data_IF_539672324611
#
_entry.id   IF_539672324611
#
_cell.length_a   1.000
_cell.length_b   1.000
_cell.length_c   1.000
_cell.angle_alpha   90.00
_cell.angle_beta   90.00
_cell.angle_gamma   90.00
#
_symmetry.space_group_name_H-M   'P 1'
#
loop_
_entity.id
_entity.type
_entity.pdbx_description
1 polymer ?
#
# COMPACT_ATOMS: atom_id res chain seq x y z
N UNK A 1 23.02 -23.46 -13.52
CA UNK A 1 22.67 -21.81 -14.37
C UNK A 1 21.09 -21.36 -14.13
N UNK A 2 21.20 -20.41 -12.75
CA UNK A 2 19.92 -20.11 -13.21
C UNK A 2 20.14 -18.62 -13.79
N UNK A 3 20.53 -18.47 -14.88
CA UNK A 3 20.61 -16.93 -15.35
C UNK A 3 19.43 -16.54 -15.33
N UNK A 4 18.94 -15.27 -14.30
CA UNK A 4 17.61 -14.58 -14.06
C UNK A 4 17.45 -14.31 -15.28
N UNK A 5 16.33 -14.32 -15.99
CA UNK A 5 15.99 -14.18 -17.29
C UNK A 5 15.21 -12.67 -17.04
N UNK A 6 15.83 -11.87 -17.96
CA UNK A 6 14.87 -11.00 -18.19
C UNK A 6 13.36 -10.73 -18.79
N UNK A 7 12.66 -9.61 -18.43
CA UNK A 7 11.26 -10.24 -18.92
C UNK A 7 11.14 -9.68 -20.32
N UNK A 8 12.37 -9.08 -21.15
CA UNK A 8 12.16 -9.30 -22.60
C UNK A 8 12.35 -10.56 -23.06
N UNK A 9 13.91 -11.54 -22.41
CA UNK A 9 14.08 -12.48 -22.97
C UNK A 9 12.62 -13.45 -22.71
N UNK A 10 12.14 -13.05 -21.79
CA UNK A 10 10.92 -14.41 -21.35
C UNK A 10 9.45 -13.63 -22.46
N UNK A 11 9.78 -12.94 -23.01
CA UNK A 11 8.75 -12.54 -24.61
C UNK A 11 9.45 -12.91 -25.69
N UNK A 12 10.34 -13.32 -25.53
CA UNK A 12 11.49 -13.81 -26.85
C UNK A 12 11.42 -15.28 -27.36
N UNK A 13 11.30 -15.79 -25.86
CA UNK A 13 10.89 -16.92 -25.90
C UNK A 13 9.41 -17.62 -26.35
N UNK A 14 8.53 -16.63 -25.81
CA UNK A 14 7.33 -16.73 -25.74
C UNK A 14 6.59 -16.67 -27.94
N UNK A 15 7.89 -15.46 -28.28
CA UNK A 15 7.93 -15.21 -29.69
C UNK A 15 8.54 -16.71 -30.10
N UNK A 16 9.59 -17.52 -29.98
CA UNK A 16 9.81 -18.38 -30.47
C UNK A 16 9.43 -20.11 -30.64
N UNK A 17 8.15 -20.03 -29.27
CA UNK A 17 7.63 -21.23 -28.84
C UNK A 17 6.20 -21.34 -30.13
N UNK A 18 5.81 -19.84 -30.15
CA UNK A 18 4.56 -19.42 -30.71
C UNK A 18 4.64 -19.27 -32.29
N UNK A 19 6.03 -19.14 -32.72
CA UNK A 19 6.76 -18.93 -33.93
C UNK A 19 5.85 -17.86 -34.58
N UNK A 20 5.68 -16.46 -33.95
CA UNK A 20 5.35 -15.53 -34.13
C UNK A 20 5.84 -14.19 -33.44
N UNK A 21 6.88 -13.18 -34.39
CA UNK A 21 7.10 -11.78 -33.99
C UNK A 21 6.20 -10.68 -33.55
N UNK A 22 4.71 -11.01 -33.55
CA UNK A 22 3.73 -10.28 -33.88
C UNK A 22 3.17 -10.01 -32.17
N UNK A 23 3.36 -8.67 -32.00
CA UNK A 23 3.11 -8.77 -30.60
C UNK A 23 1.35 -8.44 -30.74
N UNK A 24 0.49 -8.34 -31.25
CA UNK A 24 -0.67 -8.64 -31.94
C UNK A 24 -1.57 -10.23 -31.52
N UNK A 25 -0.47 -11.20 -32.08
CA UNK A 25 -1.03 -12.36 -31.94
C UNK A 25 -0.32 -13.02 -30.82
N UNK A 26 0.82 -12.39 -29.88
CA UNK A 26 0.89 -12.99 -28.62
C UNK A 26 -0.62 -12.45 -27.48
N UNK A 27 -0.76 -11.25 -27.84
CA UNK A 27 -2.22 -10.79 -27.20
C UNK A 27 -3.15 -11.24 -27.08
N UNK A 28 -3.67 -11.89 -28.71
CA UNK A 28 -4.55 -12.82 -28.82
C UNK A 28 -4.76 -14.54 -28.43
N UNK A 29 -3.20 -14.69 -27.81
CA UNK A 29 -3.08 -15.94 -27.81
C UNK A 29 -3.08 -15.62 -25.96
N UNK A 30 -2.63 -14.84 -25.54
CA UNK A 30 -2.60 -14.93 -24.28
C UNK A 30 -4.30 -14.79 -23.56
N UNK A 31 -4.72 -13.72 -24.58
CA UNK A 31 -6.52 -13.33 -24.19
C UNK A 31 -6.92 -14.90 -24.26
N UNK A 32 -6.80 -15.12 -25.32
CA UNK A 32 -7.44 -16.87 -25.30
C UNK A 32 -7.10 -18.07 -24.08
N UNK A 33 -5.89 -17.56 -23.58
CA UNK A 33 -5.83 -18.09 -22.18
C UNK A 33 -6.41 -17.68 -21.02
N UNK A 34 -7.02 -16.82 -21.45
CA UNK A 34 -7.58 -15.86 -20.05
C UNK A 34 -6.91 -14.62 -19.61
N UNK A 35 -5.55 -14.40 -20.18
CA UNK A 35 -4.85 -13.07 -19.86
C UNK A 35 -5.12 -12.16 -20.68
N UNK A 36 -5.16 -10.87 -19.79
CA UNK A 36 -4.87 -9.47 -20.37
C UNK A 36 -4.03 -8.98 -20.39
N UNK A 37 -2.85 -8.78 -21.72
CA UNK A 37 -1.97 -7.98 -22.18
C UNK A 37 -2.21 -7.60 -23.42
N UNK A 38 -1.86 -6.09 -23.51
CA UNK A 38 -2.26 -5.58 -24.60
C UNK A 38 -0.45 -5.30 -25.58
N UNK A 39 -0.45 -5.81 -26.87
CA UNK A 39 0.50 -5.87 -27.69
C UNK A 39 1.10 -4.76 -27.94
N UNK A 40 0.97 -3.63 -27.42
CA UNK A 40 2.01 -2.38 -27.54
C UNK A 40 2.34 -2.68 -26.00
N UNK A 41 2.49 -2.96 -24.88
CA UNK A 41 3.00 -3.13 -23.70
C UNK A 41 4.12 -4.40 -23.95
N UNK A 42 3.51 -5.89 -24.71
CA UNK A 42 4.71 -6.45 -25.25
C UNK A 42 5.76 -6.07 -26.23
N UNK A 43 5.55 -5.52 -26.92
CA UNK A 43 6.42 -4.66 -27.78
C UNK A 43 7.18 -3.75 -27.36
N UNK A 44 7.03 -3.09 -26.40
CA UNK A 44 7.57 -2.00 -25.47
C UNK A 44 8.42 -2.62 -24.33
N UNK A 45 8.05 -3.29 -24.22
CA UNK A 45 9.04 -4.75 -22.99
C UNK A 45 9.99 -5.13 -23.79
N UNK A 46 9.45 -5.40 -24.89
CA UNK A 46 11.09 -6.25 -26.38
C UNK A 46 11.85 -5.35 -26.11
N UNK A 47 11.24 -4.21 -26.79
CA UNK A 47 12.36 -2.95 -27.18
C UNK A 47 12.99 -2.50 -25.88
N UNK A 48 12.99 -2.96 -24.97
CA UNK A 48 13.44 -2.51 -23.82
C UNK A 48 12.76 -1.00 -23.57
N UNK A 49 11.86 -0.07 -23.88
CA UNK A 49 11.08 0.90 -24.43
C UNK A 49 10.42 1.58 -22.70
N UNK A 50 9.84 -0.06 -22.38
CA UNK A 50 8.91 0.01 -21.10
C UNK A 50 9.21 0.75 -20.17
N UNK A 51 9.44 1.84 -19.51
CA UNK A 51 9.94 3.03 -18.20
C UNK A 51 9.23 2.45 -16.93
N UNK A 52 7.94 1.78 -16.91
CA UNK A 52 6.86 1.06 -15.95
C UNK A 52 7.02 -0.01 -15.50
N UNK A 53 7.07 -0.34 -13.85
CA UNK A 53 6.78 -1.71 -13.34
C UNK A 53 5.41 -2.55 -14.60
N UNK A 54 6.03 -3.57 -14.73
CA UNK A 54 5.11 -4.29 -14.96
C UNK A 54 4.28 -5.06 -13.65
N UNK A 55 2.97 -4.95 -13.76
CA UNK A 55 1.72 -5.56 -13.21
C UNK A 55 2.18 -7.05 -12.68
N UNK A 56 1.45 -7.34 -11.87
CA UNK A 56 1.09 -8.65 -11.32
C UNK A 56 0.60 -9.84 -12.84
N UNK A 57 -0.82 -8.89 -13.04
CA UNK A 57 -1.60 -9.09 -14.37
C UNK A 57 -0.72 -9.41 -15.68
N UNK A 58 0.17 -8.76 -16.05
CA UNK A 58 1.41 -8.67 -17.17
C UNK A 58 1.89 -9.46 -16.41
N UNK A 59 2.74 -10.07 -15.51
CA UNK A 59 3.75 -10.81 -15.64
C UNK A 59 3.12 -12.43 -15.81
N UNK A 60 2.13 -12.37 -15.01
CA UNK A 60 1.60 -13.75 -15.35
C UNK A 60 1.04 -13.95 -16.89
N UNK A 61 0.68 -13.24 -17.64
CA UNK A 61 0.17 -13.19 -19.06
C UNK A 61 1.67 -13.55 -19.66
N UNK A 62 2.97 -13.12 -19.45
CA UNK A 62 4.26 -13.17 -19.93
C UNK A 62 4.93 -14.97 -19.54
N UNK A 63 4.31 -15.09 -18.14
CA UNK A 63 4.68 -16.54 -17.54
C UNK A 63 4.05 -17.67 -18.73
N UNK A 64 2.40 -17.57 -18.89
CA UNK A 64 1.28 -18.44 -19.35
C UNK A 64 1.93 -18.36 -20.59
N UNK A 65 1.99 -17.15 -21.52
CA UNK A 65 2.58 -17.42 -23.21
C UNK A 65 4.23 -17.68 -23.50
N UNK A 66 5.12 -17.61 -22.30
CA UNK A 66 7.05 -17.65 -21.83
C UNK A 66 6.34 -19.59 -21.70
N UNK A 67 5.31 -20.24 -21.41
CA UNK A 67 5.12 -21.77 -20.97
C UNK A 67 6.32 -22.10 -19.59
N UNK A 68 6.11 -20.87 -18.85
CA UNK A 68 7.13 -20.50 -17.37
C UNK A 68 6.46 -20.58 -16.25
N UNK A 69 6.70 -21.14 -14.85
CA UNK A 69 6.47 -21.05 -13.95
C UNK A 69 6.04 -19.29 -13.78
N UNK A 70 4.96 -18.78 -13.14
CA UNK A 70 4.67 -17.53 -12.90
C UNK A 70 5.73 -16.81 -11.88
N UNK A 71 6.54 -17.69 -10.93
CA UNK A 71 7.89 -17.42 -10.25
C UNK A 71 8.69 -16.91 -11.02
N UNK A 72 9.34 -17.02 -12.04
CA UNK A 72 10.66 -17.05 -12.89
C UNK A 72 10.09 -15.74 -13.32
N UNK A 73 8.78 -15.37 -14.20
CA UNK A 73 8.32 -14.18 -14.57
C UNK A 73 8.07 -12.68 -13.30
N UNK A 74 7.77 -13.61 -12.12
CA UNK A 74 8.28 -12.35 -11.02
C UNK A 74 9.20 -12.34 -10.79
N UNK A 75 10.58 -13.07 -10.15
CA UNK A 75 12.42 -12.97 -10.63
C UNK A 75 12.99 -12.09 -11.23
N UNK A 76 12.20 -13.04 -13.04
CA UNK A 76 12.88 -11.79 -13.72
C UNK A 76 12.25 -10.19 -13.79
N UNK A 77 11.57 -9.63 -13.37
CA UNK A 77 11.01 -8.44 -12.57
C UNK A 77 11.50 -7.95 -11.58
N UNK A 78 12.41 -8.70 -10.86
CA UNK A 78 13.10 -8.70 -9.54
C UNK A 78 11.89 -8.25 -8.50
N UNK A 79 10.95 -9.36 -8.63
CA UNK A 79 9.86 -9.25 -7.54
C UNK A 79 9.74 -10.84 -7.03
N UNK A 80 9.65 -10.48 -5.56
CA UNK A 80 9.13 -11.93 -4.98
C UNK A 80 8.09 -12.27 -5.52
N UNK A 81 7.44 -13.55 -5.84
CA UNK A 81 6.29 -13.90 -6.10
C UNK A 81 5.35 -14.30 -4.63
N UNK A 82 4.32 -14.29 -4.44
CA UNK A 82 3.68 -14.67 -3.30
C UNK A 82 3.65 -16.80 -3.87
N UNK A 83 4.60 -17.03 -2.92
CA UNK A 83 5.05 -18.73 -3.00
C UNK A 83 3.78 -19.07 -2.91
N UNK A 84 3.27 -18.79 -2.26
CA UNK A 84 2.05 -19.54 -1.71
C UNK A 84 0.91 -18.89 -1.05
N UNK A 85 -0.46 -19.30 -1.44
CA UNK A 85 -1.47 -18.71 -0.52
C UNK A 85 -1.42 -18.29 0.54
N UNK A 86 -1.75 -17.01 1.10
CA UNK A 86 -1.71 -16.72 2.84
C UNK A 86 -2.67 -17.53 3.59
N UNK A 87 -3.21 -18.08 3.05
CA UNK A 87 -4.19 -19.14 3.93
C UNK A 87 -3.37 -20.27 4.36
N UNK A 88 -2.35 -20.47 3.76
CA UNK A 88 -1.76 -21.64 4.32
C UNK A 88 -0.81 -21.41 5.08
N UNK A 89 -0.60 -19.91 5.33
CA UNK A 89 0.20 -19.80 6.63
C UNK A 89 -0.10 -19.39 7.98
N UNK A 90 -1.08 -19.37 7.59
CA UNK A 90 -2.17 -19.18 9.11
C UNK A 90 -2.23 -20.13 10.19
N UNK A 91 -1.50 -19.89 11.09
CA UNK A 91 -1.62 -20.70 12.35
C UNK A 91 -2.83 -21.80 12.32
N UNK A 92 -2.21 -22.81 13.15
CA UNK A 92 -3.40 -23.75 12.90
C UNK A 92 -4.83 -22.78 14.43
N UNK A 93 -5.93 -23.20 13.71
CA UNK A 93 -7.21 -22.85 15.01
C UNK A 93 -7.65 -21.57 14.53
N UNK A 94 -7.32 -20.64 13.38
CA UNK A 94 -7.76 -19.78 13.10
C UNK A 94 -9.15 -19.90 12.51
N UNK A 95 -9.38 -21.45 12.48
CA UNK A 95 -10.71 -21.43 12.24
C UNK A 95 -11.76 -21.46 13.19
N UNK A 96 -11.09 -21.57 14.36
CA UNK A 96 -11.81 -21.66 15.87
C UNK A 96 -12.28 -20.40 16.44
N UNK A 97 -11.67 -19.53 15.34
CA UNK A 97 -11.89 -17.75 16.11
C UNK A 97 -13.14 -17.17 16.41
N UNK A 98 -13.52 -16.80 17.62
CA UNK A 98 -14.91 -16.22 17.88
C UNK A 98 -15.37 -15.27 16.72
N UNK A 99 -16.52 -14.94 16.33
CA UNK A 99 -17.03 -13.93 15.76
C UNK A 99 -16.77 -12.85 15.56
N UNK A 100 -16.61 -12.68 16.99
CA UNK A 100 -15.31 -11.42 17.54
C UNK A 100 -13.94 -10.84 16.81
N UNK A 101 -13.45 -12.18 17.19
CA UNK A 101 -11.95 -12.45 17.03
C UNK A 101 -11.91 -12.53 15.12
N UNK A 102 -12.99 -12.98 14.69
CA UNK A 102 -12.79 -13.36 13.09
C UNK A 102 -12.78 -11.54 12.43
N UNK A 103 -13.96 -11.07 13.46
CA UNK A 103 -14.12 -9.52 12.62
C UNK A 103 -12.92 -8.86 12.91
N UNK A 104 -12.35 -8.87 13.82
CA UNK A 104 -11.02 -8.08 14.24
C UNK A 104 -9.95 -8.49 13.52
N UNK A 105 -9.98 -9.45 12.93
CA UNK A 105 -8.52 -10.00 12.20
C UNK A 105 -8.94 -9.63 10.81
N UNK A 106 -10.13 -10.20 10.09
CA UNK A 106 -10.32 -9.42 9.07
C UNK A 106 -10.14 -7.46 8.34
N UNK A 107 -10.78 -7.18 9.80
CA UNK A 107 -10.24 -5.28 9.84
C UNK A 107 -9.25 -5.01 9.51
N UNK A 108 -8.14 -5.65 10.35
CA UNK A 108 -6.42 -5.64 10.26
C UNK A 108 -6.16 -5.57 8.88
N UNK A 109 -6.14 -6.75 8.06
CA UNK A 109 -6.36 -7.19 6.62
C UNK A 109 -6.76 -6.38 6.22
N UNK A 110 -8.17 -6.16 6.02
CA UNK A 110 -8.21 -4.99 5.37
C UNK A 110 -7.57 -3.58 5.04
N UNK A 111 -7.20 -3.09 6.41
CA UNK A 111 -6.46 -2.09 6.68
C UNK A 111 -4.99 -2.10 5.77
N UNK A 112 -4.27 -2.97 6.51
CA UNK A 112 -3.11 -3.56 5.48
C UNK A 112 -3.00 -3.71 3.91
N UNK A 113 -3.97 -3.93 3.05
CA UNK A 113 -4.24 -4.14 2.26
C UNK A 113 -4.49 -2.82 1.34
N UNK A 114 -5.04 -1.95 1.98
CA UNK A 114 -5.97 -0.13 1.86
C UNK A 114 -4.63 0.43 1.89
N UNK A 115 -3.80 0.16 2.83
CA UNK A 115 -2.26 1.24 2.77
C UNK A 115 -1.23 0.72 1.82
N UNK A 116 -1.68 -0.78 1.61
CA UNK A 116 -0.51 -1.13 0.60
C UNK A 116 -0.85 -0.41 -0.96
N UNK A 117 -2.13 -0.21 -1.46
CA UNK A 117 -2.81 0.05 -2.68
C UNK A 117 -2.19 1.73 -2.27
N UNK A 118 -2.44 2.39 -1.26
CA UNK A 118 -2.45 3.66 -1.37
C UNK A 118 -0.80 3.74 -1.61
N UNK A 119 0.26 3.44 -1.10
CA UNK A 119 1.74 3.29 -1.80
C UNK A 119 2.39 3.26 -3.39
N UNK A 120 1.20 1.46 -3.92
CA UNK A 120 1.28 1.23 -5.29
C UNK A 120 0.85 2.33 -5.68
N UNK A 121 -0.21 3.18 -5.85
CA UNK A 121 -0.63 4.16 -6.09
C UNK A 121 -0.11 5.18 -6.39
N UNK A 122 0.87 5.93 -5.00
CA UNK A 122 1.73 7.08 -5.50
C UNK A 122 2.64 7.35 -6.31
N UNK A 123 3.20 5.65 -6.68
CA UNK A 123 4.07 5.60 -7.70
C UNK A 123 3.42 5.15 -8.89
N UNK A 124 2.28 5.12 -9.45
CA UNK A 124 1.85 5.39 -10.48
C UNK A 124 0.96 7.28 -10.84
N UNK A 125 2.22 8.14 -10.90
CA UNK A 125 2.07 9.27 -11.64
C UNK A 125 0.57 9.27 -12.69
N UNK A 126 -0.57 9.71 -12.49
CA UNK A 126 -1.25 10.18 -13.07
C UNK A 126 -1.33 11.07 -14.38
N UNK A 127 -0.80 10.56 -15.05
CA UNK A 127 -0.81 11.41 -16.80
C UNK A 127 -1.98 11.87 -16.90
N UNK A 128 -2.98 12.79 -16.28
CA UNK A 128 -4.00 12.95 -16.94
C UNK A 128 -4.51 14.40 -16.25
N UNK A 129 -4.49 15.80 -17.19
CA UNK A 129 -5.03 16.40 -16.66
C UNK A 129 -6.32 16.64 -16.40
N UNK A 130 -7.54 16.53 -15.25
CA UNK A 130 -8.23 16.86 -14.83
C UNK A 130 -8.02 17.72 -14.06
N UNK A 131 -8.72 19.00 -14.40
CA UNK A 131 -8.83 20.44 -13.12
C UNK A 131 -9.68 20.12 -11.62
N UNK A 132 -9.36 19.44 -10.82
CA UNK A 132 -9.77 19.78 -9.58
C UNK A 132 -9.17 20.80 -8.96
N UNK A 133 -9.23 22.06 -8.38
CA UNK A 133 -8.69 22.96 -7.82
C UNK A 133 -8.33 22.73 -6.58
N UNK A 134 -7.04 21.50 -6.63
CA UNK A 134 -5.91 22.05 -5.44
C UNK A 134 -5.74 23.16 -5.07
N UNK A 135 -5.89 23.79 -3.47
CA UNK A 135 -5.44 25.05 -3.02
C UNK A 135 -4.40 25.50 -3.84
N UNK A 136 -4.70 26.64 -4.61
CA UNK A 136 -3.84 27.28 -5.13
C UNK A 136 -3.71 28.64 -3.99
N UNK A 137 -2.82 28.88 -2.85
CA UNK A 137 -2.71 29.92 -1.74
C UNK A 137 -1.86 30.92 -3.09
N UNK A 138 -2.89 31.77 -3.57
CA UNK A 138 -2.94 32.80 -4.14
C UNK A 138 -3.44 33.49 -2.87
N UNK A 139 -2.16 34.75 -1.96
CA UNK A 139 -2.82 35.38 -1.09
C UNK A 139 -4.06 36.53 -2.43
N UNK A 140 -5.10 36.23 -2.46
CA UNK A 140 -6.11 37.39 -2.87
C UNK A 140 -6.26 38.62 -1.52
N UNK A 141 -4.99 39.80 -1.79
CA UNK A 141 -5.43 40.64 -0.67
C UNK A 141 -7.06 41.10 -0.82
N UNK A 142 -7.99 41.09 -1.02
CA UNK A 142 -9.43 40.90 -1.17
C UNK A 142 -10.41 40.31 0.14
N UNK A 143 -9.56 39.31 0.44
CA UNK A 143 -10.86 38.33 1.25
C UNK A 143 -9.63 38.80 2.92
N UNK A 144 -9.25 39.36 3.34
CA UNK A 144 -9.03 39.57 4.31
C UNK A 144 -9.45 41.04 5.15
N UNK A 145 -10.50 41.80 4.35
CA UNK A 145 -11.74 42.67 5.26
C UNK A 145 -13.17 41.50 5.55
N UNK A 146 -12.90 40.26 5.27
CA UNK A 146 -14.20 39.66 6.02
C UNK A 146 -14.39 39.34 7.30
N UNK A 147 -13.01 39.00 8.47
CA UNK A 147 -12.93 38.85 9.47
C UNK A 147 -12.42 39.91 10.26
N UNK A 148 -13.50 40.73 9.80
CA UNK A 148 -13.01 42.25 10.57
C UNK A 148 -14.71 42.57 11.31
N UNK A 149 -15.31 40.92 12.00
CA UNK A 149 -16.96 42.08 12.73
C UNK A 149 -16.91 40.08 13.83
N UNK A 150 -16.37 40.20 14.61
CA UNK A 150 -16.56 39.64 16.27
C UNK A 150 -15.59 38.95 17.03
N UNK A 151 -15.83 39.58 18.34
CA UNK A 151 -14.83 39.46 19.42
C UNK A 151 -13.36 39.59 19.45
N UNK A 152 -12.79 40.33 20.82
CA UNK A 152 -11.22 40.63 20.98
C UNK A 152 -11.04 39.60 22.16
N UNK A 153 -9.58 39.56 22.37
CA UNK A 153 -9.05 38.80 23.04
C UNK A 153 -9.73 38.80 24.62
N UNK A 154 -9.82 40.24 24.90
CA UNK A 154 -10.35 40.59 26.64
C UNK A 154 -11.78 39.68 26.87
N UNK A 155 -12.37 39.88 25.69
CA UNK A 155 -13.71 38.93 25.62
C UNK A 155 -13.48 37.41 26.24
N UNK A 156 -12.39 37.14 25.61
CA UNK A 156 -11.75 35.33 26.02
C UNK A 156 -11.18 35.14 26.90
N UNK A 157 -10.46 36.12 27.79
CA UNK A 157 -9.55 35.96 29.03
C UNK A 157 -10.38 36.26 30.62
N UNK A 158 -11.35 37.53 30.28
CA UNK A 158 -12.73 37.64 31.34
C UNK A 158 -13.69 36.20 31.67
N UNK A 159 -13.68 35.16 30.73
CA UNK A 159 -14.11 34.13 30.72
C UNK A 159 -13.39 32.84 31.56
N UNK A 160 -12.33 33.03 31.23
CA UNK A 160 -11.78 31.90 31.67
C UNK A 160 -10.80 31.85 33.99
N UNK A 161 -11.80 33.54 33.80
CA UNK A 161 -11.50 33.05 35.53
C UNK A 161 -12.72 32.93 36.48
N UNK A 162 -13.91 32.79 35.44
CA UNK A 162 -15.16 32.62 36.21
C UNK A 162 -15.68 31.31 36.18
N UNK A 163 -14.66 30.00 35.96
CA UNK A 163 -14.57 28.79 35.73
C UNK A 163 -13.60 27.49 36.49
N UNK A 164 -13.48 28.00 37.12
CA UNK A 164 -12.89 27.16 38.30
C UNK A 164 -13.61 27.30 39.72
N UNK A 165 -14.79 26.82 40.05
CA UNK A 165 -15.94 26.31 41.22
C UNK A 165 -15.55 25.09 41.26
N UNK A 166 -14.90 24.18 42.23
CA UNK A 166 -14.95 22.90 42.12
C UNK A 166 -14.56 21.79 41.47
N UNK A 167 -13.41 21.66 41.34
CA UNK A 167 -12.93 19.78 41.73
C UNK A 167 -11.62 19.56 42.97
N UNK A 168 -12.28 18.66 43.64
CA UNK A 168 -11.74 18.09 44.67
C UNK A 168 -10.10 17.67 43.67
N UNK A 169 -8.88 18.22 44.63
CA UNK A 169 -7.97 17.15 44.48
C UNK A 169 -8.11 16.12 45.57
N UNK A 170 -7.75 15.07 44.65
CA UNK A 170 -7.60 13.96 45.01
C UNK A 170 -6.14 13.81 45.84
N UNK A 171 -6.34 13.33 47.26
CA UNK A 171 -5.34 13.32 48.02
C UNK A 171 -4.53 12.20 47.85
N UNK A 172 -3.07 12.44 47.22
CA UNK A 172 -2.05 11.36 46.92
C UNK A 172 -1.97 10.84 48.54
N UNK A 173 -1.64 9.52 48.88
CA UNK A 173 -1.55 9.41 49.81
C UNK A 173 -0.02 8.84 49.77
N UNK A 174 1.39 9.94 49.89
CA UNK A 174 2.49 9.43 50.30
C UNK A 174 2.53 8.55 51.71
N UNK A 175 2.54 7.59 51.50
CA UNK A 175 3.22 6.53 52.79
C UNK A 175 3.20 4.99 51.63
N UNK A 176 3.84 4.58 51.21
CA UNK A 176 4.46 2.91 51.00
C UNK A 176 5.83 2.80 50.16
N UNK A 177 6.52 3.03 50.74
CA UNK A 177 8.17 2.58 50.47
C UNK A 177 8.83 2.33 51.24
N UNK A 178 8.69 1.11 52.03
CA UNK A 178 9.92 0.26 52.47
C UNK A 178 10.91 0.21 52.34
N UNK A 179 11.95 0.44 52.84
CA UNK A 179 13.01 0.59 52.29
C UNK A 179 13.97 -0.97 52.55
N UNK A 180 14.87 -1.55 52.00
CA UNK A 180 15.54 -2.45 51.81
C UNK A 180 16.06 -2.62 53.92
N UNK A 181 15.86 -3.67 54.15
CA UNK A 181 16.43 -4.21 55.30
C UNK A 181 18.16 -4.40 54.52
N UNK A 182 18.82 -4.61 55.98
CA UNK A 182 20.36 -4.77 56.03
C UNK A 182 20.45 -5.94 56.08
N UNK A 183 21.01 -7.36 55.17
CA UNK A 183 21.37 -8.84 55.28
C UNK A 183 22.82 -8.48 56.20
N UNK A 184 22.76 -8.92 57.44
CA UNK A 184 24.03 -10.03 58.22
C UNK A 184 23.73 -10.67 58.93
N UNK A 185 23.90 -11.93 59.64
CA UNK A 185 24.67 -12.57 59.78
C UNK A 185 25.25 -12.66 61.15
N UNK A 186 25.20 -13.90 61.79
CA UNK A 186 25.65 -14.45 63.23
C UNK A 186 24.39 -14.98 63.95
#
# INVERSE_FOLDING_TARGET
MNETRSIAELLDLAVERHGTDSGRELERIAQAGGHKIVHTTINAIRAGTYKSTPSERTLKAIAYLADVKNQVAFEAAGRKPLDRPFVNDLPPGVDDLSPKERRVAVEMLRLLVSQRHELDGIGKAPDSTDEKPGLSLVPDPADTLAARKGRTQADIEDEELDRWDGIDTPAWDDDDVDPPGPDEGV
#
